data_IF_823042827935
#
_entry.id   IF_823042827935
#
_cell.length_a   1.000
_cell.length_b   1.000
_cell.length_c   1.000
_cell.angle_alpha   90.00
_cell.angle_beta   90.00
_cell.angle_gamma   90.00
#
_symmetry.space_group_name_H-M   'P 1'
#
loop_
_entity.id
_entity.type
_entity.pdbx_description
1 polymer ?
#
# COMPACT_ATOMS: atom_id res chain seq x y z
N UNK A 1 0.90 -11.29 0.32
CA UNK A 1 2.09 -10.72 -0.30
C UNK A 1 1.01 -9.42 -0.71
N UNK A 2 2.23 -8.31 -0.98
CA UNK A 2 1.91 -6.65 -1.33
C UNK A 2 1.08 -6.47 -2.71
N UNK A 3 -0.22 -6.33 -3.01
CA UNK A 3 -0.75 -5.80 -4.30
C UNK A 3 0.00 -4.78 -4.70
N UNK A 4 0.52 -4.99 -6.17
CA UNK A 4 0.85 -3.80 -6.55
C UNK A 4 -0.47 -3.23 -7.89
N UNK A 5 -0.93 -1.65 -7.64
CA UNK A 5 -1.46 -1.33 -9.22
C UNK A 5 -0.69 -0.70 -10.10
N UNK A 6 -0.36 -1.33 -10.79
CA UNK A 6 0.31 -0.48 -12.02
C UNK A 6 -0.90 0.32 -13.25
N UNK A 7 -1.07 1.80 -13.06
CA UNK A 7 -1.29 2.35 -14.30
C UNK A 7 -1.05 2.84 -15.40
N UNK A 8 -1.55 2.30 -16.26
CA UNK A 8 -0.44 2.55 -17.62
C UNK A 8 -1.42 3.62 -17.98
N UNK A 9 -0.42 4.76 -18.20
CA UNK A 9 -0.90 5.94 -18.68
C UNK A 9 -0.49 5.86 -20.87
N UNK A 10 0.12 5.18 -21.07
CA UNK A 10 0.50 5.07 -22.63
C UNK A 10 -1.17 5.04 -23.71
N UNK A 11 -0.41 6.17 -24.35
CA UNK A 11 -1.83 6.38 -25.49
C UNK A 11 -2.07 5.72 -26.07
N UNK A 12 -1.26 4.72 -26.43
CA UNK A 12 -1.52 4.09 -27.30
C UNK A 12 -0.38 2.33 -27.24
N UNK A 13 -0.39 1.81 -26.23
CA UNK A 13 0.22 0.77 -25.98
C UNK A 13 0.82 -0.38 -26.82
N UNK A 14 -0.25 -0.85 -27.82
CA UNK A 14 0.23 -1.40 -28.77
C UNK A 14 1.24 -0.86 -29.64
N UNK A 15 1.90 0.04 -29.63
CA UNK A 15 2.65 0.61 -30.57
C UNK A 15 3.92 1.02 -29.87
N UNK A 16 4.31 1.08 -28.23
CA UNK A 16 4.92 0.77 -27.56
C UNK A 16 5.82 0.04 -27.66
N UNK A 17 7.41 0.46 -27.67
CA UNK A 17 8.81 -0.07 -28.06
C UNK A 17 9.26 -0.40 -26.51
N UNK A 18 8.99 0.52 -25.51
CA UNK A 18 9.72 0.23 -24.24
C UNK A 18 8.22 0.51 -23.14
N UNK A 19 7.20 0.51 -23.51
CA UNK A 19 6.33 0.49 -22.26
C UNK A 19 5.71 -0.68 -22.16
N UNK A 20 5.56 -1.50 -23.37
CA UNK A 20 5.67 -2.64 -23.15
C UNK A 20 5.97 -4.23 -22.76
N UNK A 21 7.17 -3.66 -22.87
CA UNK A 21 8.81 -4.35 -22.05
C UNK A 21 8.42 -4.49 -20.88
N UNK A 22 8.19 -2.87 -20.25
CA UNK A 22 8.34 -2.48 -18.81
C UNK A 22 6.76 -3.73 -18.35
N UNK A 23 5.87 -3.25 -18.83
CA UNK A 23 4.82 -3.99 -18.34
C UNK A 23 4.54 -5.58 -17.83
N UNK A 24 4.91 -6.23 -19.14
CA UNK A 24 5.21 -7.29 -19.24
C UNK A 24 6.50 -8.15 -18.58
N UNK A 25 7.49 -7.11 -18.30
CA UNK A 25 8.40 -7.70 -17.66
C UNK A 25 7.90 -7.34 -15.90
N UNK A 26 6.75 -6.41 -15.35
CA UNK A 26 6.64 -6.07 -14.58
C UNK A 26 5.64 -7.65 -13.99
N UNK A 27 4.67 -8.29 -14.48
CA UNK A 27 3.95 -8.77 -14.98
C UNK A 27 4.66 -10.27 -15.00
N UNK A 28 5.57 -10.70 -15.05
CA UNK A 28 6.03 -11.79 -15.29
C UNK A 28 7.18 -11.78 -13.66
N UNK A 29 7.55 -10.44 -13.29
CA UNK A 29 8.42 -10.75 -12.37
C UNK A 29 7.93 -10.35 -11.00
N UNK A 30 6.83 -10.28 -10.68
CA UNK A 30 5.85 -9.40 -9.44
C UNK A 30 5.19 -11.02 -9.56
N UNK A 31 4.78 -11.18 -7.80
CA UNK A 31 3.75 -12.09 -7.49
C UNK A 31 2.16 -12.16 -7.45
N UNK A 32 2.37 -10.65 -7.32
CA UNK A 32 0.78 -9.77 -7.05
C UNK A 32 0.77 -8.62 -7.89
N UNK A 33 0.41 -8.76 -8.83
CA UNK A 33 0.74 -7.19 -9.95
C UNK A 33 -0.43 -7.08 -10.72
N UNK A 34 -1.44 -5.69 -11.04
CA UNK A 34 -2.28 -5.53 -11.67
C UNK A 34 -2.32 -4.73 -12.41
N UNK A 35 -1.92 -4.41 -14.01
CA UNK A 35 -1.92 -4.00 -14.57
C UNK A 35 -3.39 -3.40 -15.09
N UNK A 36 -3.32 -1.76 -15.39
CA UNK A 36 -4.88 -1.25 -16.11
C UNK A 36 -4.13 -0.45 -17.08
N UNK A 37 -5.20 -0.91 -18.35
CA UNK A 37 -3.83 0.17 -19.61
C UNK A 37 -5.01 0.85 -19.71
N UNK A 38 -5.38 2.48 -19.39
CA UNK A 38 -6.00 3.26 -19.18
C UNK A 38 -6.13 3.76 -21.09
N UNK A 39 -5.65 3.21 -22.17
CA UNK A 39 -5.60 2.95 -23.51
C UNK A 39 -6.59 2.58 -23.92
N UNK A 40 -6.83 1.02 -23.15
CA UNK A 40 -7.70 0.23 -23.62
C UNK A 40 -9.19 0.47 -23.21
N UNK A 41 -9.04 0.59 -21.88
CA UNK A 41 -10.12 0.49 -20.77
C UNK A 41 -11.22 1.88 -21.45
N UNK A 42 -10.33 2.86 -21.54
CA UNK A 42 -10.73 4.40 -21.65
C UNK A 42 -10.61 4.81 -22.85
N UNK A 43 -10.90 4.34 -24.31
CA UNK A 43 -10.26 5.13 -25.47
C UNK A 43 -11.08 6.22 -26.06
N UNK A 44 -12.34 6.62 -25.89
CA UNK A 44 -13.10 7.55 -25.66
C UNK A 44 -13.18 8.46 -24.50
N UNK A 45 -12.11 8.46 -23.64
CA UNK A 45 -12.08 9.41 -22.21
C UNK A 45 -13.07 9.20 -21.06
N UNK A 46 -13.98 8.46 -21.22
CA UNK A 46 -14.86 7.55 -19.71
C UNK A 46 -14.48 7.04 -18.91
N UNK A 47 -13.97 7.12 -17.47
CA UNK A 47 -13.19 6.81 -17.27
C UNK A 47 -14.66 6.15 -16.40
N UNK A 48 -14.46 4.91 -15.78
CA UNK A 48 -15.33 4.03 -14.69
C UNK A 48 -14.66 4.32 -13.20
N UNK A 49 -15.14 5.69 -12.59
CA UNK A 49 -14.24 6.21 -11.16
C UNK A 49 -14.47 5.07 -9.99
N UNK A 50 -15.84 4.06 -10.34
CA UNK A 50 -16.27 3.50 -8.98
C UNK A 50 -15.03 2.39 -9.82
N UNK A 51 -14.73 1.87 -10.82
CA UNK A 51 -13.47 0.49 -10.89
C UNK A 51 -12.36 1.13 -10.60
N UNK A 52 -12.09 1.92 -10.88
CA UNK A 52 -10.50 2.61 -10.63
C UNK A 52 -10.77 2.58 -9.22
N UNK A 53 -11.38 3.25 -8.59
CA UNK A 53 -11.32 3.66 -7.03
C UNK A 53 -11.27 2.23 -6.31
N UNK A 54 -12.34 1.06 -7.01
CA UNK A 54 -11.83 0.02 -6.43
C UNK A 54 -10.84 -1.26 -6.36
N UNK A 55 -10.17 -0.74 -7.78
CA UNK A 55 -8.95 -1.21 -7.70
C UNK A 55 -7.98 -0.40 -6.71
N UNK A 56 -7.56 0.84 -6.63
CA UNK A 56 -7.20 1.38 -5.61
C UNK A 56 -7.11 1.02 -4.44
N UNK A 57 -8.23 0.53 -3.54
CA UNK A 57 -8.63 0.18 -2.83
C UNK A 57 -7.62 -1.19 -2.03
N UNK A 58 -8.10 -1.84 -3.30
CA UNK A 58 -6.79 -3.20 -3.09
C UNK A 58 -5.25 -3.07 -2.85
N UNK A 59 -5.00 -2.03 -3.96
CA UNK A 59 -3.29 -1.70 -3.62
C UNK A 59 -3.29 -1.50 -2.85
N UNK A 60 -1.50 -2.22 -2.43
CA UNK A 60 -0.66 -1.22 -1.43
C UNK A 60 0.39 -0.27 -2.22
N UNK A 61 1.01 -0.78 -3.58
CA UNK A 61 1.78 0.00 -3.82
C UNK A 61 0.78 0.66 -5.48
N UNK A 62 0.58 1.87 -5.61
CA UNK A 62 0.30 2.15 -6.80
C UNK A 62 1.08 2.80 -7.64
N UNK A 63 1.81 2.69 -8.87
CA UNK A 63 2.62 2.25 -10.17
C UNK A 63 2.13 3.47 -10.68
N UNK A 64 2.08 4.85 -11.67
CA UNK A 64 2.00 5.31 -12.60
C UNK A 64 2.76 5.23 -13.76
N UNK A 65 2.83 4.18 -14.73
CA UNK A 65 3.53 3.74 -15.79
C UNK A 65 2.92 4.64 -17.15
N UNK A 66 4.07 5.57 -17.24
CA UNK A 66 3.71 6.55 -18.71
C UNK A 66 5.23 7.03 -19.67
N UNK A 67 4.72 7.41 -20.77
CA UNK A 67 6.07 8.29 -21.22
C UNK A 67 5.75 9.69 -21.20
N UNK A 68 6.57 10.22 -20.39
CA UNK A 68 6.60 11.81 -20.61
C UNK A 68 6.69 12.66 -21.66
N UNK A 69 5.70 13.47 -21.69
CA UNK A 69 5.28 13.78 -22.94
C UNK A 69 5.32 15.47 -22.63
N UNK A 70 5.62 16.22 -23.53
CA UNK A 70 5.83 17.74 -23.10
C UNK A 70 6.15 18.08 -21.47
N UNK A 71 7.08 17.71 -20.98
CA UNK A 71 7.32 17.58 -19.55
C UNK A 71 6.56 17.39 -18.41
N UNK A 72 5.47 16.44 -19.04
CA UNK A 72 4.76 15.70 -18.13
C UNK A 72 4.13 14.59 -18.39
N UNK A 73 3.20 14.39 -18.05
CA UNK A 73 2.30 13.05 -18.29
C UNK A 73 1.17 12.91 -19.38
N UNK A 74 0.74 11.99 -19.67
CA UNK A 74 -0.49 12.06 -21.08
C UNK A 74 -1.84 12.20 -20.88
N UNK A 75 -2.52 12.76 -21.58
CA UNK A 75 -3.62 13.85 -21.13
C UNK A 75 -5.15 12.34 -20.81
N UNK A 76 -4.96 11.61 -21.19
CA UNK A 76 -5.52 10.58 -20.16
C UNK A 76 -5.34 10.26 -18.78
N UNK A 77 -4.32 9.93 -18.60
CA UNK A 77 -3.76 9.83 -17.36
C UNK A 77 -3.94 11.17 -16.46
N UNK A 78 -3.41 12.39 -16.94
CA UNK A 78 -3.59 13.42 -16.08
C UNK A 78 -5.83 13.47 -15.70
N UNK A 79 -6.38 13.24 -16.71
CA UNK A 79 -7.35 12.70 -16.81
C UNK A 79 -8.00 12.24 -15.51
N UNK A 80 -7.79 10.79 -15.56
CA UNK A 80 -7.85 9.66 -14.55
C UNK A 80 -7.22 10.45 -13.39
N UNK A 81 -6.09 11.22 -12.82
CA UNK A 81 -6.02 11.85 -11.71
C UNK A 81 -7.40 12.82 -11.49
N UNK A 82 -7.76 13.45 -12.29
CA UNK A 82 -8.66 14.50 -12.17
C UNK A 82 -10.19 14.00 -11.58
N UNK A 83 -10.52 12.42 -12.15
CA UNK A 83 -12.02 11.72 -12.10
C UNK A 83 -11.59 11.18 -10.86
N UNK A 84 -10.80 10.50 -10.77
CA UNK A 84 -10.70 9.17 -9.96
C UNK A 84 -10.22 9.56 -8.03
N UNK A 85 -9.43 10.62 -8.40
CA UNK A 85 -8.66 11.23 -7.02
C UNK A 85 -9.64 12.33 -6.58
N UNK A 86 -10.95 12.09 -6.23
CA UNK A 86 -11.78 12.83 -5.87
C UNK A 86 -12.12 13.05 -4.53
N UNK A 87 -13.32 14.39 -4.41
CA UNK A 87 -13.37 14.55 -2.79
C UNK A 87 -14.14 13.35 -2.19
N UNK A 88 -13.59 13.21 -0.56
CA UNK A 88 -14.05 12.09 0.01
C UNK A 88 -13.92 10.63 -0.59
N UNK A 89 -12.52 10.43 -1.47
CA UNK A 89 -12.33 9.86 -1.52
C UNK A 89 -10.83 9.74 -1.42
N UNK A 90 -10.01 10.10 -1.78
CA UNK A 90 -8.36 10.51 -1.84
C UNK A 90 -8.66 11.76 -1.17
N UNK A 91 -9.26 13.22 -0.77
CA UNK A 91 -8.97 14.06 -0.01
C UNK A 91 -10.31 14.91 0.77
N UNK A 92 -10.05 15.60 1.53
CA UNK A 92 -11.54 15.71 2.53
C UNK A 92 -11.58 15.36 3.34
N UNK A 93 -12.97 15.90 4.26
CA UNK A 93 -13.23 15.06 5.39
C UNK A 93 -12.88 13.55 5.43
N UNK A 94 -13.25 13.03 4.68
CA UNK A 94 -13.92 11.56 4.34
C UNK A 94 -12.88 10.54 3.57
N UNK A 95 -11.55 11.71 3.22
CA UNK A 95 -10.98 11.10 1.88
C UNK A 95 -9.19 10.74 2.41
N UNK A 96 -9.88 9.30 2.63
CA UNK A 96 -8.56 8.84 3.68
C UNK A 96 -8.23 7.59 2.66
N UNK A 97 -8.89 7.27 1.50
CA UNK A 97 -8.84 6.34 1.23
C UNK A 97 -7.32 5.43 0.07
N UNK A 98 -6.50 6.09 0.19
CA UNK A 98 -5.05 6.04 -0.39
C UNK A 98 -3.98 6.69 0.52
N UNK A 99 -4.36 6.72 2.14
CA UNK A 99 -3.57 7.86 3.22
C UNK A 99 -3.09 6.17 3.02
N UNK A 100 -1.15 6.34 3.44
CA UNK A 100 -0.63 5.41 3.58
C UNK A 100 -0.09 4.75 2.48
N UNK A 101 -0.99 4.64 1.27
CA UNK A 101 -0.22 3.78 0.25
C UNK A 101 0.66 4.42 -0.52
N UNK A 102 2.12 3.34 -0.62
CA UNK A 102 3.00 3.45 -1.90
C UNK A 102 2.98 4.13 -2.77
N UNK A 103 3.27 5.16 -3.46
CA UNK A 103 3.43 5.67 -4.61
C UNK A 103 4.26 5.92 -5.52
N UNK A 104 4.57 5.74 -6.60
CA UNK A 104 6.19 5.43 -7.33
C UNK A 104 5.24 5.94 -8.66
N UNK A 105 6.11 7.00 -9.40
CA UNK A 105 6.19 7.71 -10.68
C UNK A 105 6.91 6.74 -11.64
N UNK A 106 6.90 6.04 -12.69
CA UNK A 106 7.53 5.21 -13.42
C UNK A 106 7.64 5.68 -14.91
N UNK A 107 8.89 6.35 -15.72
CA UNK A 107 8.31 7.03 -16.66
C UNK A 107 9.35 6.79 -17.45
N UNK A 108 9.27 6.78 -19.17
CA UNK A 108 10.24 6.85 -19.88
C UNK A 108 10.69 7.82 -20.75
N UNK A 109 11.23 8.41 -21.09
CA UNK A 109 12.04 9.80 -21.60
C UNK A 109 12.58 9.39 -22.67
N UNK A 110 12.34 10.50 -23.73
CA UNK A 110 12.84 10.18 -25.07
C UNK A 110 14.50 11.29 -25.15
N UNK A 111 14.20 12.04 -24.61
CA UNK A 111 16.01 13.08 -24.25
C UNK A 111 16.89 12.41 -23.72
N UNK A 112 18.12 12.50 -24.06
CA UNK A 112 19.07 12.02 -23.38
C UNK A 112 19.05 12.70 -21.87
N UNK A 113 19.97 12.09 -20.36
CA UNK A 113 19.83 12.62 -19.35
C UNK A 113 20.90 14.07 -19.25
N UNK A 114 22.06 14.30 -19.84
CA UNK A 114 22.87 15.52 -19.92
C UNK A 114 21.86 16.23 -20.67
N UNK A 115 20.93 16.52 -20.72
CA UNK A 115 19.40 17.55 -21.06
C UNK A 115 18.62 18.20 -19.82
N UNK A 116 18.63 17.43 -19.16
CA UNK A 116 18.00 17.65 -17.84
C UNK A 116 18.79 18.31 -16.81
N UNK A 117 19.80 19.62 -17.21
CA UNK A 117 20.02 20.20 -16.33
C UNK A 117 20.14 21.95 -16.55
N UNK A 118 20.17 21.95 -15.37
CA UNK A 118 20.08 24.17 -15.39
C UNK A 118 21.12 24.28 -16.75
N UNK A 119 21.81 23.88 -17.01
CA UNK A 119 22.89 24.48 -17.63
C UNK A 119 22.66 23.61 -19.38
N UNK A 120 21.53 22.56 -19.41
CA UNK A 120 21.16 21.50 -20.18
C UNK A 120 19.95 22.41 -21.12
N UNK A 121 20.33 21.77 -22.45
CA UNK A 121 19.10 22.15 -23.26
C UNK A 121 17.44 22.29 -22.39
N UNK A 122 17.02 21.10 -21.74
CA UNK A 122 15.76 20.78 -21.10
C UNK A 122 15.72 21.80 -19.54
N UNK A 123 16.79 23.08 -19.63
CA UNK A 123 17.37 23.79 -18.46
C UNK A 123 16.50 23.53 -16.93
N UNK A 124 16.25 21.85 -16.77
CA UNK A 124 15.52 21.58 -15.34
C UNK A 124 15.77 20.24 -15.09
N UNK A 125 16.44 19.44 -14.20
CA UNK A 125 16.80 18.22 -13.82
C UNK A 125 14.86 17.54 -14.10
N UNK A 126 14.87 16.11 -14.33
CA UNK A 126 13.80 15.63 -14.11
C UNK A 126 12.70 15.64 -13.40
N UNK A 127 13.47 15.71 -11.50
CA UNK A 127 12.34 15.72 -10.82
C UNK A 127 11.24 16.77 -10.18
N UNK A 128 12.02 18.26 -10.43
CA UNK A 128 11.55 19.49 -10.44
C UNK A 128 10.23 19.60 -11.66
N UNK A 129 10.11 18.81 -12.60
CA UNK A 129 9.13 18.53 -13.39
C UNK A 129 7.98 17.73 -12.94
N UNK A 130 8.34 16.75 -12.02
CA UNK A 130 7.63 16.14 -10.90
C UNK A 130 6.88 16.61 -10.00
N UNK A 131 6.83 17.42 -9.48
CA UNK A 131 6.87 18.40 -8.19
C UNK A 131 4.92 18.62 -8.24
N UNK A 132 4.28 18.70 -9.09
CA UNK A 132 2.88 18.63 -9.07
C UNK A 132 2.35 17.33 -8.72
N UNK A 133 2.93 16.16 -9.24
CA UNK A 133 2.82 14.94 -9.14
C UNK A 133 2.77 14.40 -7.98
N UNK A 134 3.91 14.80 -7.36
CA UNK A 134 4.36 14.58 -5.87
C UNK A 134 3.39 15.34 -5.21
N UNK A 135 3.22 16.46 -5.25
CA UNK A 135 2.03 17.30 -4.61
C UNK A 135 0.83 16.44 -4.29
N UNK A 136 0.54 15.67 -5.36
CA UNK A 136 -0.92 15.36 -5.28
C UNK A 136 -0.95 13.95 -4.82
N UNK A 137 0.42 13.59 -5.02
CA UNK A 137 0.98 12.51 -3.97
C UNK A 137 0.75 12.63 -1.95
N UNK A 138 1.05 14.24 -2.09
CA UNK A 138 1.09 14.95 -0.42
C UNK A 138 -0.30 14.79 -0.19
N UNK A 139 -1.20 15.65 -0.69
CA UNK A 139 -2.55 15.85 -0.81
C UNK A 139 -3.61 14.28 -0.79
N UNK A 140 -3.11 13.65 -1.34
CA UNK A 140 -3.73 12.56 -0.86
C UNK A 140 -3.33 11.38 0.07
N UNK A 141 -2.63 12.32 0.54
CA UNK A 141 -2.02 11.13 2.24
C UNK A 141 -0.76 9.96 1.33
N UNK A 142 -0.39 9.75 0.18
CA UNK A 142 0.21 8.90 0.16
C UNK A 142 1.68 8.55 0.45
N UNK A 143 2.47 7.65 0.44
CA UNK A 143 4.47 7.75 0.26
C UNK A 143 4.84 7.81 -0.82
N UNK A 144 5.05 9.12 -1.12
CA UNK A 144 5.91 9.34 -1.90
C UNK A 144 7.58 8.49 -2.33
N UNK A 145 7.46 7.66 -3.39
CA UNK A 145 8.60 7.47 -3.74
C UNK A 145 10.07 8.24 -4.40
N UNK A 146 10.81 8.09 -4.21
CA UNK A 146 12.30 8.24 -5.85
C UNK A 146 11.24 7.82 -6.79
N UNK A 147 11.18 8.72 -7.58
CA UNK A 147 10.88 8.30 -9.32
C UNK A 147 11.75 7.32 -10.01
N UNK A 148 11.16 6.48 -10.96
CA UNK A 148 12.26 5.29 -11.64
C UNK A 148 12.05 6.03 -13.15
N UNK A 149 12.60 6.64 -13.58
CA UNK A 149 13.31 6.91 -14.78
C UNK A 149 14.13 6.59 -16.01
N UNK A 150 14.02 6.53 -17.47
CA UNK A 150 15.32 6.12 -17.95
C UNK A 150 15.10 7.26 -19.11
N UNK A 151 16.35 7.72 -19.88
CA UNK A 151 16.58 8.42 -20.65
C UNK A 151 16.85 7.50 -22.01
N UNK A 152 16.34 8.34 -23.34
CA UNK A 152 17.00 7.89 -24.43
C UNK A 152 15.40 6.36 -24.72
N UNK A 153 14.80 6.48 -24.08
CA UNK A 153 13.71 5.65 -24.56
C UNK A 153 12.46 5.84 -25.98
N UNK A 154 13.33 6.45 -26.57
CA UNK A 154 12.82 6.94 -28.38
C UNK A 154 13.13 6.29 -29.40
N UNK A 155 12.92 5.02 -30.03
CA UNK A 155 13.33 4.56 -31.28
C UNK A 155 12.40 5.03 -32.53
N UNK A 156 13.32 5.92 -33.13
CA UNK A 156 13.13 5.98 -34.67
C UNK A 156 13.53 5.37 -35.64
N UNK A 157 13.17 4.83 -36.43
CA UNK A 157 14.47 3.85 -37.42
C UNK A 157 14.75 4.60 -38.32
N UNK A 158 15.97 4.20 -38.62
CA UNK A 158 17.30 5.26 -39.01
C UNK A 158 17.63 6.57 -38.67
N UNK A 159 16.90 7.30 -37.80
CA UNK A 159 17.19 8.54 -37.23
C UNK A 159 17.97 8.31 -35.62
N UNK A 160 17.46 8.11 -34.96
CA UNK A 160 17.36 8.12 -33.56
C UNK A 160 16.95 6.19 -32.16
N UNK A 161 18.43 6.01 -31.62
CA UNK A 161 18.24 4.57 -31.23
C UNK A 161 17.95 3.52 -32.46
N UNK A 162 18.53 2.55 -31.28
CA UNK A 162 17.95 0.55 -32.26
C UNK A 162 16.99 0.51 -31.44
N UNK A 163 16.11 -0.50 -32.00
CA UNK A 163 14.93 -1.05 -31.34
C UNK A 163 15.35 -2.15 -30.34
N UNK A 164 16.50 -2.87 -30.29
CA UNK A 164 17.16 -3.50 -29.61
C UNK A 164 17.57 -2.88 -28.04
N UNK A 165 18.49 -1.31 -28.57
CA UNK A 165 18.20 -0.56 -27.62
C UNK A 165 17.46 -0.31 -26.77
N UNK A 166 16.45 0.39 -27.15
CA UNK A 166 15.85 0.78 -26.68
C UNK A 166 14.71 -0.09 -25.56
N UNK A 167 14.80 -1.44 -25.91
CA UNK A 167 14.42 -2.66 -25.39
C UNK A 167 14.88 -2.97 -24.24
N UNK A 168 16.16 -2.74 -24.51
CA UNK A 168 16.95 -3.25 -23.09
C UNK A 168 17.59 -2.26 -22.31
N UNK A 169 16.94 -1.07 -22.55
CA UNK A 169 16.98 0.07 -21.76
C UNK A 169 15.70 -0.18 -20.88
N UNK A 170 14.47 -1.07 -20.90
CA UNK A 170 12.98 -1.01 -21.09
C UNK A 170 13.21 -2.05 -20.06
N UNK A 171 13.99 -2.89 -20.45
CA UNK A 171 13.89 -4.45 -19.27
C UNK A 171 14.85 -4.20 -17.89
N UNK A 172 15.71 -2.91 -17.90
CA UNK A 172 16.78 -2.32 -17.08
C UNK A 172 15.99 -1.28 -16.26
N UNK A 173 15.44 -0.68 -17.13
CA UNK A 173 14.03 -0.10 -16.24
C UNK A 173 12.98 -0.77 -15.26
N UNK A 174 12.97 -1.74 -15.85
CA UNK A 174 11.37 -2.47 -15.19
C UNK A 174 12.73 -3.50 -14.06
N UNK A 175 13.41 -3.66 -14.17
CA UNK A 175 14.45 -4.50 -12.94
C UNK A 175 15.21 -3.44 -11.85
N UNK A 176 14.73 -2.45 -12.18
CA UNK A 176 15.12 -1.18 -11.48
C UNK A 176 13.65 -0.77 -10.26
N UNK A 177 12.95 -0.49 -11.23
CA UNK A 177 11.25 -0.47 -10.57
C UNK A 177 10.89 -2.03 -9.61
N UNK A 178 11.14 -3.02 -10.38
CA UNK A 178 10.89 -4.37 -9.66
C UNK A 178 12.09 -4.53 -7.76
N UNK A 179 12.62 -3.91 -8.37
CA UNK A 179 14.01 -3.79 -7.27
C UNK A 179 12.97 -2.91 -6.37
N UNK A 180 12.99 -1.29 -6.29
CA UNK A 180 12.29 -0.49 -5.96
C UNK A 180 10.93 -1.19 -4.99
N UNK A 181 9.89 -1.63 -5.91
CA UNK A 181 8.99 -2.11 -5.03
C UNK A 181 9.28 -3.37 -4.18
N UNK A 182 10.18 -4.73 -4.60
CA UNK A 182 10.25 -5.56 -3.63
C UNK A 182 11.11 -4.83 -2.31
N UNK A 183 11.79 -3.83 -2.53
CA UNK A 183 11.93 -3.09 -1.23
C UNK A 183 11.35 -2.42 -0.38
N UNK A 184 10.08 -2.02 -1.18
CA UNK A 184 9.07 -0.94 -0.45
C UNK A 184 8.37 -2.32 0.54
N UNK A 185 8.23 -3.52 -0.48
CA UNK A 185 6.90 -4.62 0.04
C UNK A 185 7.24 -5.04 1.26
N UNK A 186 8.74 -5.49 1.32
CA UNK A 186 10.06 -6.35 1.66
C UNK A 186 10.43 -5.86 2.81
N UNK A 187 9.80 -4.33 3.30
CA UNK A 187 10.66 -4.07 4.76
C UNK A 187 9.68 -4.35 5.40
N UNK A 188 10.00 -4.28 7.15
CA UNK A 188 9.49 -5.21 8.16
C UNK A 188 8.14 -3.91 8.84
N UNK A 189 8.07 -2.85 8.53
CA UNK A 189 7.46 -1.80 8.47
C UNK A 189 5.59 -2.40 7.58
N UNK A 190 6.48 -2.16 6.33
CA UNK A 190 5.40 -2.61 5.56
C UNK A 190 4.59 -4.00 5.80
N UNK A 191 5.56 -4.96 5.98
CA UNK A 191 4.92 -6.43 6.25
C UNK A 191 4.28 -6.26 7.89
N UNK A 192 4.25 -5.94 8.93
CA UNK A 192 4.00 -5.64 9.92
C UNK A 192 2.54 -4.73 9.78
N UNK A 193 2.21 -3.83 9.18
CA UNK A 193 1.49 -2.88 8.67
C UNK A 193 0.51 -3.53 8.31
N UNK A 194 1.04 -4.84 7.25
CA UNK A 194 -0.35 -5.35 6.29
C UNK A 194 -0.94 -6.04 7.22
N UNK A 195 0.57 -6.91 8.28
CA UNK A 195 0.20 -8.10 9.11
C UNK A 195 -1.10 -7.28 10.21
N UNK A 196 -0.88 -6.18 10.69
CA UNK A 196 -2.06 -5.48 11.57
C UNK A 196 -3.46 -5.27 11.19
N UNK A 197 -3.33 -4.84 9.62
CA UNK A 197 -4.99 -4.86 8.59
C UNK A 197 -5.52 -6.36 8.64
N UNK A 198 -4.93 -7.53 8.32
CA UNK A 198 -5.29 -8.66 8.52
C UNK A 198 -5.92 -9.60 9.53
N UNK A 199 -5.18 -9.37 10.95
CA UNK A 199 -5.38 -9.07 12.27
C UNK A 199 -6.73 -8.26 12.30
N UNK A 200 -6.78 -7.75 12.27
CA UNK A 200 -8.17 -6.74 12.54
C UNK A 200 -9.07 -7.09 11.42
N UNK A 201 -9.03 -7.42 10.29
CA UNK A 201 -10.06 -7.90 9.55
C UNK A 201 -10.51 -9.44 9.70
N UNK A 202 -9.46 -10.16 10.67
CA UNK A 202 -10.26 -11.30 10.79
C UNK A 202 -10.62 -11.55 12.15
N UNK A 203 -10.48 -10.40 12.70
CA UNK A 203 -11.23 -10.20 14.18
C UNK A 203 -12.58 -9.50 13.90
N UNK A 204 -12.75 -9.02 12.91
CA UNK A 204 -14.08 -8.15 13.40
C UNK A 204 -14.97 -9.41 12.77
N UNK A 205 -14.45 -9.92 11.89
CA UNK A 205 -15.31 -11.49 11.21
C UNK A 205 -15.78 -12.52 12.38
N UNK A 206 -14.85 -12.36 13.84
CA UNK A 206 -15.45 -12.83 14.92
C UNK A 206 -15.52 -14.47 14.60
N UNK A 207 -14.94 -15.19 13.93
CA UNK A 207 -14.37 -16.77 13.03
C UNK A 207 -15.03 -17.40 14.63
N UNK A 208 -15.46 -18.69 14.48
CA UNK A 208 -15.50 -19.75 15.75
C UNK A 208 -14.33 -20.61 15.67
N UNK A 209 -14.06 -20.67 14.66
CA UNK A 209 -12.34 -21.10 14.57
C UNK A 209 -11.01 -20.26 14.61
N UNK A 210 -10.54 -20.03 15.38
CA UNK A 210 -9.17 -18.83 15.80
C UNK A 210 -7.92 -19.80 15.89
N UNK A 211 -7.81 -20.57 14.76
CA UNK A 211 -6.23 -21.39 14.16
C UNK A 211 -5.71 -20.42 13.78
N UNK A 212 -6.34 -19.39 12.76
CA UNK A 212 -5.53 -18.27 11.96
C UNK A 212 -5.08 -17.10 13.21
N UNK A 213 -5.71 -17.29 14.45
CA UNK A 213 -4.54 -15.99 15.18
C UNK A 213 -3.91 -17.14 15.86
N UNK A 214 -3.99 -18.28 16.09
CA UNK A 214 -3.10 -19.11 16.51
C UNK A 214 -2.00 -18.86 15.85
N UNK A 215 -1.81 -19.12 14.60
CA UNK A 215 -0.47 -19.44 13.85
C UNK A 215 0.62 -18.12 13.95
N UNK A 216 0.09 -16.91 14.49
CA UNK A 216 0.88 -15.79 14.54
C UNK A 216 0.71 -15.11 15.90
N UNK A 217 0.56 -16.05 17.25
CA UNK A 217 1.10 -16.03 18.77
C UNK A 217 2.29 -17.03 18.69
N UNK A 218 3.00 -16.07 19.96
CA UNK A 218 4.05 -17.29 20.08
C UNK A 218 3.46 -18.26 21.09
N UNK A 219 3.65 -19.27 21.51
CA UNK A 219 3.09 -20.35 22.43
C UNK A 219 3.15 -19.93 23.93
N UNK A 220 4.34 -19.24 23.91
CA UNK A 220 4.05 -18.23 25.48
C UNK A 220 3.84 -16.74 25.64
N UNK A 221 2.66 -16.75 24.26
CA UNK A 221 2.53 -15.55 24.05
C UNK A 221 1.97 -14.81 25.37
N UNK A 222 2.08 -13.13 25.88
CA UNK A 222 1.58 -12.44 26.88
C UNK A 222 0.48 -11.63 26.81
N UNK A 223 -0.48 -11.99 27.00
CA UNK A 223 -1.74 -11.08 26.28
C UNK A 223 -2.39 -10.33 27.38
N UNK A 224 -2.36 -8.65 27.75
CA UNK A 224 -2.48 -8.16 28.63
C UNK A 224 -3.94 -7.45 28.01
N UNK A 225 -5.05 -7.59 28.84
CA UNK A 225 -6.39 -6.66 28.51
C UNK A 225 -6.54 -6.10 29.66
N UNK A 226 -7.82 -5.14 29.58
CA UNK A 226 -8.26 -4.51 31.08
C UNK A 226 -8.68 -5.08 32.07
N UNK A 227 -9.59 -6.38 31.90
CA UNK A 227 -9.82 -7.45 32.45
C UNK A 227 -9.04 -8.38 33.24
N UNK A 228 -7.58 -8.81 32.44
CA UNK A 228 -6.56 -9.20 33.15
C UNK A 228 -5.28 -9.79 32.14
N UNK A 229 -4.72 -10.37 32.40
CA UNK A 229 -3.76 -10.93 31.90
C UNK A 229 -3.75 -12.91 31.09
N UNK A 230 -3.53 -13.19 30.33
CA UNK A 230 -3.84 -14.11 29.44
C UNK A 230 -2.63 -14.85 29.10
N UNK A 231 -2.56 -16.07 29.20
CA UNK A 231 -1.14 -16.64 29.03
C UNK A 231 -0.98 -17.98 27.64
N UNK A 232 -0.28 -17.76 26.89
CA UNK A 232 -0.13 -19.14 25.70
C UNK A 232 -1.21 -18.79 24.72
N UNK A 233 -1.36 -20.03 24.14
CA UNK A 233 -2.85 -20.02 23.25
C UNK A 233 -4.22 -20.62 24.15
N UNK A 234 -3.92 -21.44 25.22
CA UNK A 234 -4.97 -21.24 26.02
C UNK A 234 -5.89 -20.40 26.66
N UNK A 235 -4.75 -19.33 26.97
CA UNK A 235 -5.30 -17.73 27.19
C UNK A 235 -5.78 -17.63 26.30
N UNK A 236 -5.49 -17.29 25.38
CA UNK A 236 -5.76 -16.34 24.16
C UNK A 236 -7.24 -17.25 23.93
N UNK A 237 -7.77 -18.77 23.82
CA UNK A 237 -8.63 -19.04 23.65
C UNK A 237 -10.10 -18.52 24.58
N UNK A 238 -9.29 -18.62 25.74
CA UNK A 238 -10.59 -18.33 27.15
C UNK A 238 -10.69 -17.00 26.75
N UNK A 239 -9.72 -15.78 26.77
CA UNK A 239 -10.33 -14.08 26.22
C UNK A 239 -11.24 -14.08 25.15
N UNK A 240 -10.84 -14.90 24.19
CA UNK A 240 -11.41 -15.08 22.83
C UNK A 240 -12.77 -15.14 23.05
N UNK A 241 -12.87 -16.40 23.64
CA UNK A 241 -14.67 -17.13 24.32
C UNK A 241 -15.58 -15.95 24.44
N UNK A 242 -14.76 -15.04 25.73
CA UNK A 242 -15.27 -14.23 26.26
C UNK A 242 -15.70 -13.51 25.38
N UNK A 243 -15.04 -12.84 24.43
CA UNK A 243 -14.99 -11.74 23.25
C UNK A 243 -16.27 -11.94 22.64
N UNK A 244 -16.41 -13.44 22.04
CA UNK A 244 -17.63 -14.03 20.93
C UNK A 244 -18.73 -14.29 21.84
N UNK A 245 -18.77 -14.24 23.29
CA UNK A 245 -19.74 -14.53 24.15
C UNK A 245 -20.35 -12.87 24.10
N UNK A 246 -19.50 -12.00 23.93
CA UNK A 246 -20.10 -10.33 24.60
C UNK A 246 -20.48 -9.49 22.89
N UNK A 247 -19.53 -9.99 22.03
CA UNK A 247 -19.72 -9.32 20.71
C UNK A 247 -20.21 -10.11 19.60
N UNK A 248 -21.11 -9.18 19.07
CA UNK A 248 -21.73 -9.95 17.50
C UNK A 248 -20.36 -9.49 16.25
N UNK A 249 -20.83 -10.88 15.22
CA UNK A 249 -19.89 -10.72 14.05
C UNK A 249 -19.97 -9.74 13.70
N UNK A 250 -19.26 -8.70 12.79
CA UNK A 250 -19.24 -7.49 11.99
C UNK A 250 -18.96 -6.40 13.30
N UNK A 251 -17.99 -6.69 14.02
CA UNK A 251 -16.97 -5.28 14.40
C UNK A 251 -16.42 -4.67 13.43
N UNK A 252 -16.14 -3.22 14.17
CA UNK A 252 -15.52 -2.39 13.11
C UNK A 252 -13.66 -1.89 13.92
N UNK A 253 -12.51 -2.52 13.55
CA UNK A 253 -11.56 -2.10 14.16
C UNK A 253 -10.91 -1.10 12.88
N UNK A 254 -11.16 0.21 13.56
CA UNK A 254 -10.36 0.97 12.54
C UNK A 254 -9.37 1.32 13.24
N UNK A 255 -8.06 1.03 12.24
CA UNK A 255 -6.79 1.61 12.75
C UNK A 255 -6.80 3.34 12.47
N UNK A 256 -6.61 3.78 13.47
CA UNK A 256 -5.90 5.18 13.16
C UNK A 256 -5.00 5.48 13.03
N UNK A 257 -3.89 4.74 13.88
CA UNK A 257 -2.35 4.81 13.63
C UNK A 257 -1.61 3.13 13.62
N UNK A 258 -0.52 3.21 13.07
CA UNK A 258 0.00 2.40 12.98
C UNK A 258 1.81 2.88 13.38
N UNK A 259 2.99 2.51 14.42
CA UNK A 259 4.45 2.45 14.57
C UNK A 259 4.75 1.90 14.76
N UNK A 260 5.80 1.30 13.51
CA UNK A 260 6.39 0.26 13.81
C UNK A 260 8.07 0.54 14.16
N UNK A 261 8.46 -0.01 15.25
CA UNK A 261 9.86 0.39 15.88
C UNK A 261 10.64 -0.65 16.18
N UNK A 262 11.92 -1.13 15.81
CA UNK A 262 12.54 -2.32 15.85
C UNK A 262 13.05 -1.91 17.55
N UNK A 263 13.26 -3.13 17.94
CA UNK A 263 13.21 -3.58 19.67
C UNK A 263 14.58 -3.78 20.01
N UNK A 264 15.26 -2.80 20.05
CA UNK A 264 16.98 -2.96 20.40
C UNK A 264 17.98 -2.78 19.47
N UNK A 265 18.91 -2.85 19.55
CA UNK A 265 20.04 -3.05 18.71
C UNK A 265 21.00 -4.42 18.28
N UNK A 266 19.96 -5.31 18.47
CA UNK A 266 21.12 -6.66 18.72
C UNK A 266 19.77 -7.52 18.01
N UNK A 267 18.96 -7.55 18.22
CA UNK A 267 17.94 -8.85 17.78
C UNK A 267 17.34 -8.01 16.56
N UNK A 268 18.01 -8.11 15.34
CA UNK A 268 17.39 -7.89 13.97
C UNK A 268 15.81 -8.10 13.70
N UNK A 269 15.68 -8.77 14.19
CA UNK A 269 13.91 -8.98 13.93
C UNK A 269 12.75 -8.85 14.76
N UNK A 270 13.09 -8.11 15.85
CA UNK A 270 12.40 -8.01 16.67
C UNK A 270 11.71 -6.45 16.71
N UNK A 271 10.50 -6.06 16.86
CA UNK A 271 9.90 -4.81 16.86
C UNK A 271 8.64 -4.46 18.21
N UNK A 272 8.42 -3.35 18.23
CA UNK A 272 7.78 -2.91 19.02
C UNK A 272 6.70 -2.47 18.57
N UNK A 273 5.36 -2.61 18.05
CA UNK A 273 4.52 -1.93 17.26
C UNK A 273 3.21 -1.58 18.32
N UNK A 274 3.14 0.39 17.68
CA UNK A 274 2.50 0.70 18.66
C UNK A 274 1.25 1.22 17.45
N UNK A 275 -0.49 1.04 18.34
CA UNK A 275 -1.35 1.08 18.10
C UNK A 275 -2.86 2.10 18.64
N UNK A 276 -2.82 3.02 17.25
CA UNK A 276 -4.33 3.36 17.53
C UNK A 276 -5.45 3.17 17.28
N UNK A 277 -6.19 2.11 17.62
CA UNK A 277 -7.86 1.34 17.22
C UNK A 277 -8.88 2.23 17.96
N UNK A 278 -10.01 2.42 17.14
CA UNK A 278 -10.94 2.82 17.22
C UNK A 278 -11.76 1.38 17.21
N UNK A 279 -12.37 1.14 18.46
CA UNK A 279 -13.67 -0.18 17.90
C UNK A 279 -14.63 -0.25 18.29
N UNK A 280 -15.60 -0.07 17.29
CA UNK A 280 -16.88 0.22 16.78
C UNK A 280 -17.88 -1.31 16.85
N UNK A 281 -18.33 -1.93 17.93
CA UNK A 281 -19.14 -3.55 18.05
C UNK A 281 -20.46 -3.27 18.39
N UNK A 282 -21.40 -3.87 18.37
CA UNK A 282 -22.77 -4.32 19.12
C UNK A 282 -22.37 -5.61 19.80
N UNK A 283 -22.71 -5.61 21.14
CA UNK A 283 -22.94 -6.84 21.68
C UNK A 283 -24.56 -7.61 22.09
N UNK A 284 -24.16 -8.66 22.09
CA UNK A 284 -25.68 -9.49 22.40
C UNK A 284 -26.63 -8.93 23.48
N UNK A 285 -28.08 -9.10 23.59
CA UNK A 285 -28.66 -9.02 24.94
C UNK A 285 -28.51 -9.80 26.33
N UNK A 286 -27.89 -11.09 26.14
CA UNK A 286 -27.48 -11.94 27.61
C UNK A 286 -25.73 -11.55 27.63
N UNK A 287 -25.26 -10.61 27.21
CA UNK A 287 -23.89 -10.35 27.11
C UNK A 287 -23.81 -9.28 28.66
N UNK A 288 -22.45 -9.00 29.17
CA UNK A 288 -22.32 -8.30 30.58
C UNK A 288 -22.82 -6.87 29.81
N UNK A 289 -22.69 -6.54 28.68
CA UNK A 289 -23.36 -5.06 28.02
C UNK A 289 -24.54 -5.30 27.67
N UNK A 290 -25.69 -6.30 27.40
CA UNK A 290 -26.79 -5.74 27.55
C UNK A 290 -27.26 -5.34 26.14
N UNK A 291 -26.84 -5.56 25.24
CA UNK A 291 -27.16 -5.43 23.61
C UNK A 291 -26.56 -3.78 23.75
N UNK A 292 -25.34 -3.14 24.30
CA UNK A 292 -25.49 -1.61 24.13
C UNK A 292 -24.34 -2.07 23.22
N UNK A 293 -24.47 -0.82 22.40
CA UNK A 293 -22.85 -0.40 21.12
C UNK A 293 -21.69 0.06 21.34
N UNK A 294 -20.96 -0.25 21.23
CA UNK A 294 -19.93 0.30 21.94
C UNK A 294 -19.13 1.00 20.84
N UNK A 295 -18.51 2.21 21.50
CA UNK A 295 -17.27 2.59 20.48
C UNK A 295 -16.13 3.28 21.19
N UNK A 296 -15.39 2.25 21.69
CA UNK A 296 -13.96 2.52 21.65
C UNK A 296 -12.64 3.31 21.77
N UNK A 297 -11.78 3.74 22.16
CA UNK A 297 -10.60 4.24 21.70
C UNK A 297 -9.33 3.48 22.97
N UNK A 298 -8.91 2.66 22.06
CA UNK A 298 -7.77 1.88 22.85
C UNK A 298 -6.33 2.51 22.08
N UNK A 299 -5.53 2.22 22.94
CA UNK A 299 -4.16 1.66 22.71
C UNK A 299 -3.50 0.17 22.87
N UNK A 300 -2.91 0.14 21.25
CA UNK A 300 -2.17 -1.51 21.82
C UNK A 300 -0.52 -1.00 21.85
N UNK A 301 0.22 -2.31 22.13
CA UNK A 301 1.17 -2.38 22.34
C UNK A 301 1.44 -3.53 22.16
N UNK A 302 2.60 -4.26 20.94
CA UNK A 302 2.43 -5.44 20.33
C UNK A 302 4.21 -5.62 21.01
N UNK A 303 4.95 -6.78 20.89
CA UNK A 303 6.59 -7.71 20.54
C UNK A 303 5.83 -8.46 19.76
N UNK A 304 6.51 -8.05 18.29
CA UNK A 304 6.66 -8.90 17.32
C UNK A 304 7.87 -9.18 16.48
N UNK A 305 7.74 -10.82 16.55
CA UNK A 305 8.88 -10.68 15.39
C UNK A 305 8.72 -11.28 13.73
N UNK A 306 9.71 -11.14 13.18
CA UNK A 306 9.23 -10.90 11.19
C UNK A 306 10.43 -12.23 11.10
N UNK A 307 10.14 -13.22 10.89
CA UNK A 307 11.04 -14.26 10.42
C UNK A 307 10.84 -14.68 8.89
N UNK A 308 11.86 -14.19 8.22
CA UNK A 308 11.11 -14.85 6.54
C UNK A 308 9.52 -14.75 6.00
N UNK A 309 9.39 -13.17 6.59
CA UNK A 309 8.11 -12.36 6.59
C UNK A 309 6.84 -13.35 7.00
N UNK A 310 7.33 -14.19 8.15
CA UNK A 310 6.05 -14.47 8.78
C UNK A 310 6.20 -13.64 9.94
N UNK A 311 5.11 -12.85 10.62
CA UNK A 311 4.92 -12.39 11.55
C UNK A 311 4.58 -12.66 13.06
N UNK A 312 5.47 -12.95 14.28
CA UNK A 312 4.61 -13.53 15.25
C UNK A 312 4.67 -12.58 16.50
N UNK A 313 3.64 -12.65 17.36
CA UNK A 313 2.99 -11.71 18.63
C UNK A 313 3.51 -12.83 19.60
N UNK A 314 4.55 -11.73 20.36
CA UNK A 314 4.97 -12.57 21.91
C UNK A 314 4.42 -11.55 22.79
N UNK A 315 3.97 -9.94 22.84
CA UNK A 315 3.66 -9.50 23.69
C UNK A 315 1.93 -8.57 23.22
N UNK A 316 0.67 -8.66 23.93
CA UNK A 316 -0.55 -8.06 23.01
C UNK A 316 -0.91 -7.28 24.59
N UNK A 317 -0.40 -6.09 24.38
CA UNK A 317 -1.19 -4.89 25.30
C UNK A 317 -2.53 -3.92 24.87
N UNK A 318 -3.57 -3.90 25.65
CA UNK A 318 -3.96 -2.85 25.68
C UNK A 318 -5.00 -2.56 26.67
N UNK A 319 -4.47 -0.74 26.38
CA UNK A 319 -4.99 -0.07 27.25
C UNK A 319 -5.98 0.91 26.49
N UNK A 320 -7.24 1.21 27.27
CA UNK A 320 -8.25 2.27 26.79
C UNK A 320 -7.28 3.63 26.75
N UNK A 321 -8.16 4.30 25.86
CA UNK A 321 -7.91 5.91 26.18
C UNK A 321 -9.20 6.35 26.79
N UNK A 322 -8.40 6.98 28.36
CA UNK A 322 -9.56 7.53 28.73
C UNK A 322 -9.80 9.01 28.21
N UNK A 323 -10.53 9.08 28.31
CA UNK A 323 -10.86 10.62 27.31
C UNK A 323 -10.82 11.73 28.28
N UNK A 324 -10.12 12.33 29.00
CA UNK A 324 -9.96 13.60 29.74
C UNK A 324 -10.57 14.62 29.07
#
# INVERSE_FOLDING_TARGET
>A
MSNVLVISGHPNLNESYTNTVILESLQQGLDSVEVRRLDSLYPDYQIDVAAEQQALLKADVVVLQFPFYWYSMPALLKKYLDDVFSYNFAYGSKGDKLKGKDFILSFTIGGPEESYDPLGYNHFTVELFMYPLQQTAYLAGMVYHKPVYSHRMVYIPGVYNTQEDVESRARDHAAALMTQITTITGSADNQIQKFVANWFAEFDKLPEENAFFTEFLADDVNITMPEGTFIGHEGFRDWYAIARATFKPGCDHQVEQVEVKPQGDTQANLYQVELRIRLQAESFEDSALKGESVNLLVNETWSVSLDEGKVTIHDYLVEPVNND
#
